data_IF_658235767276
#
_entry.id   IF_658235767276
#
_cell.length_a   1.000
_cell.length_b   1.000
_cell.length_c   1.000
_cell.angle_alpha   90.00
_cell.angle_beta   90.00
_cell.angle_gamma   90.00
#
_symmetry.space_group_name_H-M   'P 1'
#
loop_
_entity.id
_entity.type
_entity.pdbx_description
1 polymer ?
#
# COMPACT_ATOMS: atom_id res chain seq x y z
N UNK A 1 29.28 -77.65 6.85
CA UNK A 1 28.46 -77.83 5.56
C UNK A 1 27.37 -77.04 6.17
N UNK A 2 27.41 -75.96 6.30
CA UNK A 2 25.98 -74.67 6.58
C UNK A 2 25.81 -73.69 5.67
N UNK A 3 24.91 -74.03 4.55
CA UNK A 3 24.55 -73.49 3.75
C UNK A 3 23.42 -72.15 4.13
N UNK A 4 23.71 -70.69 4.34
CA UNK A 4 23.20 -69.83 5.00
C UNK A 4 22.63 -69.38 4.24
N UNK A 5 20.81 -69.51 4.20
CA UNK A 5 19.84 -68.76 3.73
C UNK A 5 19.84 -67.15 3.96
N UNK A 6 20.69 -66.42 3.24
CA UNK A 6 20.60 -65.26 3.00
C UNK A 6 20.18 -64.27 1.92
N UNK A 7 18.76 -64.52 1.34
CA UNK A 7 18.56 -63.84 -0.15
C UNK A 7 17.02 -64.11 -0.08
N UNK A 8 16.47 -62.89 0.75
CA UNK A 8 14.92 -62.69 0.42
C UNK A 8 14.58 -61.17 0.98
N UNK A 9 15.95 -60.40 1.88
CA UNK A 9 15.00 -59.17 2.34
C UNK A 9 15.37 -58.46 1.70
N UNK A 10 16.55 -57.91 0.43
CA UNK A 10 16.62 -56.54 -0.60
C UNK A 10 15.65 -56.42 -1.03
N UNK A 11 14.41 -57.14 -1.55
CA UNK A 11 13.44 -56.21 -2.48
C UNK A 11 12.44 -55.49 -1.03
N UNK A 12 12.39 -55.56 -0.42
CA UNK A 12 11.34 -54.83 0.27
C UNK A 12 11.69 -53.61 1.09
N UNK A 13 12.87 -53.13 0.70
CA UNK A 13 13.41 -51.79 0.78
C UNK A 13 13.92 -50.98 0.05
N UNK A 14 14.27 -51.64 -1.72
CA UNK A 14 14.07 -50.74 -2.47
C UNK A 14 12.58 -50.35 -2.71
N UNK A 15 11.84 -51.01 -2.73
CA UNK A 15 10.48 -50.92 -2.47
C UNK A 15 9.72 -49.37 -2.00
N UNK A 16 10.22 -49.21 -0.69
CA UNK A 16 10.15 -48.13 0.13
C UNK A 16 10.54 -46.90 -0.18
N UNK A 17 12.19 -46.73 -0.70
CA UNK A 17 12.62 -45.88 -1.34
C UNK A 17 11.69 -44.57 -2.58
N UNK A 18 10.67 -45.05 -2.81
CA UNK A 18 10.16 -44.36 -3.42
C UNK A 18 8.72 -43.31 -3.56
N UNK A 19 8.69 -43.21 -1.90
CA UNK A 19 7.46 -42.52 -1.55
C UNK A 19 7.94 -41.40 -0.95
N UNK A 20 7.53 -39.92 -0.92
CA UNK A 20 7.49 -38.86 -0.71
C UNK A 20 7.08 -39.25 1.13
N UNK A 21 7.45 -38.10 2.40
CA UNK A 21 6.87 -38.42 3.31
C UNK A 21 5.61 -37.60 3.49
N UNK A 22 4.66 -38.03 4.32
CA UNK A 22 3.57 -37.79 4.81
C UNK A 22 3.69 -35.74 5.13
N UNK A 23 2.39 -35.27 4.70
CA UNK A 23 2.51 -33.75 4.36
C UNK A 23 2.71 -33.55 5.96
N UNK A 24 2.43 -33.97 7.14
CA UNK A 24 2.35 -34.10 8.57
C UNK A 24 3.88 -33.89 8.94
N UNK A 25 4.65 -34.68 9.02
CA UNK A 25 6.38 -35.24 8.92
C UNK A 25 6.95 -33.83 7.95
N UNK A 26 6.55 -33.50 7.08
CA UNK A 26 7.36 -32.43 6.46
C UNK A 26 6.81 -30.92 6.66
N UNK A 27 5.74 -30.63 7.66
CA UNK A 27 5.60 -29.56 8.19
C UNK A 27 5.89 -29.62 9.79
N UNK A 28 6.39 -30.96 10.37
CA UNK A 28 6.67 -31.20 11.93
C UNK A 28 8.22 -30.60 11.29
N UNK A 29 8.87 -31.30 9.85
CA UNK A 29 10.72 -30.84 9.98
C UNK A 29 10.96 -29.52 9.41
N UNK A 30 9.62 -29.09 8.89
CA UNK A 30 10.09 -28.04 8.17
C UNK A 30 10.02 -26.79 9.71
N UNK A 31 8.79 -26.80 10.66
CA UNK A 31 9.11 -26.50 11.80
C UNK A 31 10.32 -26.25 12.70
N UNK A 32 10.78 -27.57 13.10
CA UNK A 32 11.90 -28.02 13.58
C UNK A 32 13.22 -27.24 13.21
N UNK A 33 13.42 -27.40 12.05
CA UNK A 33 14.11 -26.39 11.17
C UNK A 33 13.81 -24.91 11.10
N UNK A 34 12.71 -24.49 11.12
CA UNK A 34 12.30 -22.93 11.25
C UNK A 34 12.85 -22.79 12.61
N UNK A 35 12.04 -23.70 13.28
CA UNK A 35 12.98 -22.89 15.35
C UNK A 35 14.29 -23.05 15.46
N UNK A 36 14.81 -23.89 15.00
CA UNK A 36 16.46 -24.11 15.25
C UNK A 36 17.21 -22.88 14.69
N UNK A 37 16.25 -22.50 13.50
CA UNK A 37 17.08 -21.15 12.96
C UNK A 37 16.73 -20.01 12.76
N UNK A 38 15.91 -20.12 13.87
CA UNK A 38 15.02 -18.44 13.54
C UNK A 38 15.31 -17.34 14.23
N UNK A 39 16.47 -17.73 15.14
CA UNK A 39 16.98 -16.52 15.35
C UNK A 39 18.37 -16.28 14.27
N UNK A 40 18.89 -16.71 13.53
CA UNK A 40 19.52 -16.45 12.61
C UNK A 40 18.89 -15.76 11.74
N UNK A 41 17.59 -15.98 10.83
CA UNK A 41 16.59 -15.82 10.24
C UNK A 41 16.25 -14.26 10.47
N UNK A 42 15.91 -14.31 11.95
CA UNK A 42 15.34 -12.56 12.48
C UNK A 42 16.38 -12.06 12.14
N UNK A 43 17.90 -12.21 12.85
CA UNK A 43 19.25 -11.51 12.69
C UNK A 43 19.23 -11.05 11.23
N UNK A 44 19.41 -11.66 9.82
CA UNK A 44 19.02 -11.47 9.19
C UNK A 44 18.01 -10.92 8.58
N UNK A 45 16.85 -10.77 9.17
CA UNK A 45 15.58 -10.04 8.16
C UNK A 45 16.12 -8.54 8.96
N UNK A 46 16.45 -8.41 10.31
CA UNK A 46 16.78 -7.01 10.86
C UNK A 46 17.65 -6.51 10.11
N UNK A 47 18.91 -7.07 9.57
CA UNK A 47 19.95 -6.42 9.14
C UNK A 47 19.49 -6.03 7.86
N UNK A 48 18.71 -7.14 7.19
CA UNK A 48 17.60 -6.49 5.93
C UNK A 48 17.53 -5.45 5.71
N UNK A 49 16.50 -5.10 7.31
CA UNK A 49 15.38 -3.69 6.86
C UNK A 49 16.51 -2.78 7.45
N UNK A 50 17.44 -2.97 8.16
CA UNK A 50 18.73 -1.90 8.34
C UNK A 50 18.92 -0.97 7.02
N UNK A 51 20.00 -2.32 6.40
CA UNK A 51 20.41 -2.24 4.69
C UNK A 51 19.41 -1.87 4.19
N UNK A 52 18.16 -1.85 3.76
CA UNK A 52 17.41 -1.58 2.70
C UNK A 52 16.58 0.08 2.98
N UNK A 53 16.38 0.54 4.99
CA UNK A 53 16.20 1.65 5.00
C UNK A 53 17.35 2.43 4.75
N UNK A 54 18.70 2.13 4.71
CA UNK A 54 19.87 2.87 4.84
C UNK A 54 20.09 3.62 2.96
N UNK A 55 19.65 2.18 2.04
CA UNK A 55 19.76 2.47 0.82
C UNK A 55 18.69 3.40 0.33
N UNK A 56 17.30 3.39 0.93
CA UNK A 56 16.29 4.49 0.61
C UNK A 56 16.57 6.02 1.30
N UNK A 57 17.11 5.88 2.28
CA UNK A 57 17.74 7.34 2.80
C UNK A 57 18.57 8.15 1.69
N UNK A 58 19.56 7.00 1.31
CA UNK A 58 20.90 7.76 0.40
C UNK A 58 20.28 7.66 -0.60
N UNK A 59 19.63 7.41 -1.45
CA UNK A 59 18.33 7.76 -2.59
C UNK A 59 17.75 9.06 -2.24
N UNK A 60 16.98 9.14 -1.47
CA UNK A 60 16.43 10.03 -1.03
C UNK A 60 17.50 11.67 -0.44
N UNK A 61 17.98 11.33 -0.24
CA UNK A 61 18.74 12.37 0.19
C UNK A 61 19.67 13.12 -1.16
N UNK A 62 20.30 12.03 -2.02
CA UNK A 62 20.29 12.42 -3.67
C UNK A 62 19.60 13.13 -4.10
N UNK A 63 18.39 12.55 -4.34
CA UNK A 63 17.07 12.88 -5.11
C UNK A 63 16.56 14.79 -4.42
N UNK A 64 17.14 14.35 -2.91
CA UNK A 64 16.99 15.90 -2.34
C UNK A 64 18.00 17.08 -2.86
N UNK A 65 19.62 16.35 -2.75
CA UNK A 65 20.71 17.67 -3.36
C UNK A 65 19.84 17.84 -5.01
N UNK A 66 20.31 16.42 -5.59
CA UNK A 66 19.38 16.86 -6.88
C UNK A 66 18.09 17.99 -7.53
N UNK A 67 17.33 17.37 -6.55
CA UNK A 67 16.36 17.92 -6.98
C UNK A 67 15.13 18.56 -5.95
N UNK A 68 15.60 19.38 -5.18
CA UNK A 68 15.44 20.78 -4.90
C UNK A 68 15.40 21.87 -6.10
N UNK A 69 14.36 21.97 -6.81
CA UNK A 69 13.90 23.21 -7.32
C UNK A 69 14.12 23.45 -9.06
N UNK A 70 15.12 22.43 -9.96
CA UNK A 70 15.45 23.22 -11.18
C UNK A 70 15.75 21.73 -12.13
N UNK A 71 14.98 20.29 -11.16
CA UNK A 71 14.72 18.89 -12.28
C UNK A 71 14.30 18.86 -13.76
N UNK A 72 12.66 19.44 -13.37
CA UNK A 72 11.15 19.35 -14.63
C UNK A 72 12.27 20.07 -15.99
N UNK A 73 12.73 21.30 -15.63
CA UNK A 73 13.07 22.28 -16.35
C UNK A 73 14.60 22.15 -17.05
N UNK A 74 15.58 21.38 -16.23
CA UNK A 74 16.91 21.22 -17.28
C UNK A 74 16.58 19.71 -17.47
N UNK A 75 16.76 19.23 -19.12
CA UNK A 75 17.08 18.24 -19.37
C UNK A 75 17.91 17.82 -19.17
N UNK A 76 19.49 18.14 -18.84
CA UNK A 76 20.56 17.64 -17.73
C UNK A 76 20.34 16.29 -17.26
N UNK A 77 19.13 17.12 -16.37
CA UNK A 77 18.86 16.68 -15.11
C UNK A 77 18.45 15.39 -14.95
N UNK A 78 17.48 15.02 -16.12
CA UNK A 78 16.68 13.47 -16.57
C UNK A 78 17.67 12.61 -16.41
N UNK A 79 18.47 12.99 -17.16
CA UNK A 79 19.52 11.61 -17.42
C UNK A 79 20.55 11.23 -15.77
N UNK A 80 20.40 12.02 -14.91
CA UNK A 80 21.28 12.20 -14.08
C UNK A 80 19.96 11.15 -12.77
N UNK A 81 18.70 11.55 -12.61
CA UNK A 81 18.20 10.95 -12.16
C UNK A 81 17.67 9.76 -12.59
N UNK A 82 17.82 9.41 -14.25
CA UNK A 82 17.44 8.19 -14.48
C UNK A 82 18.61 7.57 -14.49
N UNK A 83 19.95 7.29 -14.12
CA UNK A 83 20.75 6.28 -13.40
C UNK A 83 20.67 6.00 -12.30
N UNK A 84 20.48 7.15 -10.99
CA UNK A 84 19.90 7.21 -9.77
C UNK A 84 19.03 6.22 -9.53
N UNK A 85 18.02 5.98 -10.27
CA UNK A 85 16.76 5.11 -10.34
C UNK A 85 17.07 3.76 -10.55
N UNK A 86 18.10 3.37 -12.03
CA UNK A 86 18.42 2.48 -12.56
C UNK A 86 19.08 1.96 -11.31
N UNK A 87 20.48 2.74 -10.58
CA UNK A 87 21.32 2.32 -9.51
C UNK A 87 20.14 2.17 -8.42
N UNK A 88 19.42 2.10 -8.01
CA UNK A 88 18.56 1.90 -6.89
C UNK A 88 18.13 0.81 -6.94
N UNK A 89 17.29 0.25 -8.30
CA UNK A 89 16.63 -0.54 -8.60
C UNK A 89 17.68 -1.86 -8.62
N UNK A 90 18.83 -1.53 -9.33
CA UNK A 90 20.01 -2.44 -9.13
C UNK A 90 20.87 -2.97 -7.80
N UNK A 91 20.75 -2.15 -6.97
CA UNK A 91 21.02 -2.43 -5.74
C UNK A 91 19.89 -3.29 -4.53
N UNK A 92 18.57 -2.79 -5.04
CA UNK A 92 17.11 -3.27 -4.40
C UNK A 92 17.51 -4.69 -4.88
N UNK A 93 17.42 -5.12 -6.17
CA UNK A 93 17.69 -6.28 -6.51
C UNK A 93 18.83 -7.49 -6.22
N UNK A 94 20.06 -6.75 -6.66
CA UNK A 94 21.26 -7.17 -5.71
C UNK A 94 21.04 -7.76 -4.18
N UNK A 95 20.82 -6.88 -3.44
CA UNK A 95 20.48 -7.32 -1.99
C UNK A 95 19.40 -8.45 -1.79
N UNK A 96 18.17 -8.50 -2.59
CA UNK A 96 16.89 -9.29 -2.71
C UNK A 96 17.48 -10.86 -3.04
N UNK A 97 18.68 -11.05 -3.72
CA UNK A 97 18.64 -12.15 -4.40
C UNK A 97 19.97 -12.96 -3.26
N UNK A 98 20.76 -11.63 -2.86
CA UNK A 98 21.99 -12.08 -1.05
C UNK A 98 21.29 -12.98 -0.54
N UNK A 99 19.88 -12.26 -0.38
CA UNK A 99 19.34 -12.69 1.10
C UNK A 99 18.73 -14.12 0.98
N UNK A 100 17.75 -14.03 -0.56
CA UNK A 100 17.34 -14.96 -0.60
C UNK A 100 18.47 -16.25 -0.91
N UNK A 101 20.00 -16.18 -1.07
CA UNK A 101 20.91 -17.04 -1.37
C UNK A 101 21.19 -16.94 0.16
N UNK A 102 21.30 -16.22 1.18
CA UNK A 102 22.22 -16.50 2.34
C UNK A 102 20.27 -17.23 3.57
N UNK A 103 18.99 -17.02 3.21
CA UNK A 103 18.45 -18.05 3.19
C UNK A 103 18.49 -19.45 3.46
N UNK A 104 18.66 -19.68 1.97
CA UNK A 104 19.29 -21.38 1.03
C UNK A 104 20.09 -21.61 2.22
N UNK A 105 21.33 -21.28 2.31
CA UNK A 105 22.84 -21.17 2.42
C UNK A 105 22.20 -21.57 4.74
N UNK A 106 21.74 -20.99 5.21
CA UNK A 106 20.93 -21.01 6.72
C UNK A 106 20.01 -22.44 6.40
N UNK A 107 19.52 -22.38 6.16
CA UNK A 107 18.86 -23.60 6.23
C UNK A 107 19.23 -25.36 5.36
N UNK A 108 20.59 -24.89 4.42
CA UNK A 108 21.37 -25.93 4.51
C UNK A 108 22.05 -26.43 5.39
N UNK A 109 23.06 -25.40 6.36
CA UNK A 109 23.64 -25.69 7.67
C UNK A 109 23.48 -26.21 8.21
N UNK A 110 23.75 -27.99 7.87
CA UNK A 110 23.47 -29.17 8.96
C UNK A 110 24.48 -29.32 9.62
N UNK A 111 25.48 -28.44 10.01
CA UNK A 111 26.45 -28.51 10.99
C UNK A 111 26.12 -27.73 12.02
N UNK A 112 26.16 -28.58 13.49
CA UNK A 112 25.54 -28.34 14.36
C UNK A 112 27.09 -27.63 15.44
N UNK A 113 28.09 -27.70 14.91
CA UNK A 113 29.28 -28.11 15.58
C UNK A 113 30.27 -27.10 15.64
N UNK A 114 30.04 -26.33 16.69
CA UNK A 114 31.10 -25.33 17.16
C UNK A 114 31.00 -24.02 17.01
N UNK A 115 31.27 -23.72 15.34
CA UNK A 115 31.69 -22.62 14.83
C UNK A 115 30.39 -22.06 15.07
N UNK A 116 29.89 -20.61 15.53
CA UNK A 116 28.91 -19.57 15.31
C UNK A 116 29.41 -18.74 13.86
N UNK A 117 28.95 -19.48 13.39
CA UNK A 117 29.01 -18.65 11.35
C UNK A 117 27.92 -17.69 11.65
N UNK A 118 29.09 -16.56 11.56
CA UNK A 118 28.18 -14.44 11.46
C UNK A 118 27.31 -14.83 11.07
N UNK A 119 25.58 -14.14 10.83
CA UNK A 119 24.91 -14.07 9.99
C UNK A 119 25.11 -13.24 8.19
N UNK A 120 26.12 -12.16 8.66
CA UNK A 120 27.42 -11.56 8.05
C UNK A 120 28.29 -12.47 6.82
N UNK A 121 28.12 -13.68 6.97
CA UNK A 121 29.15 -14.47 6.52
C UNK A 121 28.35 -14.78 5.53
N UNK A 122 27.03 -15.34 6.02
CA UNK A 122 26.22 -16.26 5.26
C UNK A 122 25.46 -14.75 3.72
N UNK A 123 25.14 -13.52 4.47
CA UNK A 123 24.78 -12.49 3.24
C UNK A 123 26.00 -12.30 2.49
N UNK A 124 27.48 -11.85 2.85
CA UNK A 124 28.52 -12.04 2.04
C UNK A 124 28.41 -13.06 0.69
N UNK A 125 28.33 -14.45 1.60
CA UNK A 125 28.32 -15.86 0.74
C UNK A 125 27.42 -15.44 -0.82
N UNK A 126 26.29 -15.11 0.04
CA UNK A 126 24.61 -14.32 -0.63
C UNK A 126 24.97 -13.92 -2.09
N UNK A 127 25.82 -12.23 -1.53
CA UNK A 127 26.20 -11.61 -2.80
C UNK A 127 27.23 -12.59 -3.88
N UNK A 128 28.03 -13.23 -3.62
CA UNK A 128 28.72 -14.23 -4.66
C UNK A 128 27.75 -14.90 -5.49
N UNK A 129 26.54 -15.58 -4.73
CA UNK A 129 25.55 -16.11 -5.45
C UNK A 129 24.66 -15.17 -6.56
N UNK A 130 24.50 -13.85 -5.78
CA UNK A 130 23.80 -13.08 -6.98
C UNK A 130 23.54 -12.79 -8.33
N UNK A 131 24.72 -13.16 -8.69
CA UNK A 131 24.97 -13.08 -10.08
C UNK A 131 24.39 -14.40 -10.62
N UNK A 132 24.65 -15.37 -10.32
CA UNK A 132 24.13 -16.87 -10.52
C UNK A 132 22.81 -16.99 -10.50
N UNK A 133 22.05 -16.29 -9.51
CA UNK A 133 20.70 -16.18 -9.11
C UNK A 133 19.93 -15.05 -10.12
N UNK A 134 20.64 -14.56 -10.70
CA UNK A 134 20.01 -13.33 -11.52
C UNK A 134 19.64 -13.71 -12.87
N UNK A 135 21.22 -14.75 -13.38
CA UNK A 135 20.92 -15.20 -14.64
C UNK A 135 19.71 -16.78 -14.41
N UNK A 136 19.68 -17.01 -13.47
CA UNK A 136 18.51 -18.43 -13.03
C UNK A 136 17.18 -17.20 -12.63
N UNK A 137 17.10 -16.24 -12.40
CA UNK A 137 16.10 -15.85 -12.55
C UNK A 137 15.56 -14.70 -13.73
N UNK A 138 16.24 -14.51 -14.78
CA UNK A 138 16.25 -14.12 -16.05
C UNK A 138 15.26 -15.37 -16.79
N UNK A 139 16.20 -16.52 -16.44
CA UNK A 139 15.91 -17.58 -17.44
C UNK A 139 14.51 -18.32 -16.75
N UNK A 140 14.05 -18.35 -15.79
CA UNK A 140 12.83 -18.72 -15.22
C UNK A 140 12.09 -17.94 -15.70
N UNK A 141 12.33 -16.28 -15.67
CA UNK A 141 11.24 -15.43 -15.82
C UNK A 141 10.76 -15.93 -17.45
N UNK A 142 11.76 -16.34 -18.26
CA UNK A 142 11.51 -16.10 -19.62
C UNK A 142 10.87 -17.33 -20.13
N UNK A 143 11.05 -18.46 -19.25
CA UNK A 143 10.16 -19.93 -19.31
C UNK A 143 8.92 -19.32 -18.78
N UNK A 144 8.38 -18.96 -17.81
CA UNK A 144 7.16 -18.35 -17.08
C UNK A 144 6.50 -17.12 -17.87
N UNK A 145 7.13 -16.34 -18.55
CA UNK A 145 6.38 -15.32 -19.59
C UNK A 145 6.00 -15.70 -20.97
N UNK A 146 6.81 -16.82 -21.59
CA UNK A 146 6.77 -17.76 -22.70
C UNK A 146 5.27 -18.69 -22.22
N UNK A 147 5.23 -19.53 -21.08
CA UNK A 147 4.23 -19.93 -21.07
C UNK A 147 2.90 -19.15 -20.53
N UNK A 148 2.99 -18.33 -20.03
CA UNK A 148 1.37 -17.16 -19.83
C UNK A 148 1.32 -17.02 -21.05
N UNK A 149 2.41 -16.34 -22.12
CA UNK A 149 1.59 -16.45 -23.70
C UNK A 149 0.71 -17.06 -24.45
N UNK A 150 0.93 -18.70 -24.03
CA UNK A 150 0.22 -19.50 -24.50
C UNK A 150 -1.46 -19.61 -23.07
N UNK A 151 -1.05 -20.13 -22.32
CA UNK A 151 -1.99 -19.86 -20.91
C UNK A 151 -1.56 -19.85 -19.75
N UNK A 152 -2.28 -19.20 -18.70
CA UNK A 152 -2.61 -19.47 -16.95
C UNK A 152 -1.59 -20.61 -16.98
N UNK A 153 -2.10 -21.71 -16.82
CA UNK A 153 -1.90 -23.35 -16.85
C UNK A 153 -0.41 -23.80 -16.71
N UNK A 154 -0.13 -23.41 -18.33
CA UNK A 154 1.73 -23.74 -18.31
C UNK A 154 2.58 -22.88 -17.72
N UNK A 155 2.50 -21.78 -17.46
CA UNK A 155 2.93 -20.87 -16.76
C UNK A 155 3.22 -21.38 -15.11
N UNK A 156 1.83 -22.07 -14.62
CA UNK A 156 1.99 -22.27 -13.32
C UNK A 156 2.66 -23.76 -13.26
N UNK A 157 2.51 -24.88 -14.29
CA UNK A 157 3.35 -25.85 -14.42
C UNK A 157 4.91 -26.00 -14.70
N UNK A 158 5.14 -24.77 -15.50
CA UNK A 158 6.39 -24.74 -15.29
C UNK A 158 7.28 -24.10 -13.94
N UNK A 159 6.19 -23.35 -13.15
CA UNK A 159 6.98 -22.70 -11.75
C UNK A 159 6.99 -24.05 -10.90
N UNK A 160 6.54 -24.56 -10.90
CA UNK A 160 6.20 -26.08 -10.33
C UNK A 160 7.79 -27.05 -11.00
N UNK A 161 8.16 -26.84 -12.05
CA UNK A 161 9.02 -28.03 -12.42
C UNK A 161 10.62 -26.82 -12.52
N UNK A 162 10.30 -25.73 -11.73
CA UNK A 162 11.43 -24.63 -11.44
C UNK A 162 11.79 -24.79 -9.86
N UNK A 163 10.64 -24.67 -9.30
CA UNK A 163 11.35 -24.88 -7.93
C UNK A 163 12.01 -25.06 -7.01
N UNK A 164 13.02 -26.31 -7.32
CA UNK A 164 13.99 -26.22 -7.19
C UNK A 164 15.22 -25.94 -7.07
N UNK A 165 15.23 -25.40 -8.35
CA UNK A 165 16.19 -24.49 -9.01
C UNK A 165 17.39 -23.74 -8.37
N UNK A 166 16.89 -23.29 -7.05
CA UNK A 166 17.35 -22.33 -6.57
C UNK A 166 18.07 -23.20 -5.42
N UNK A 167 17.76 -24.18 -5.13
CA UNK A 167 18.48 -25.05 -3.83
C UNK A 167 19.54 -25.60 -4.52
N UNK A 168 19.26 -26.37 -6.04
CA UNK A 168 20.35 -27.10 -6.64
C UNK A 168 21.65 -25.98 -7.10
N UNK A 169 21.18 -24.73 -7.17
CA UNK A 169 22.23 -23.86 -7.55
C UNK A 169 23.15 -23.45 -6.44
N UNK A 170 22.32 -23.73 -5.29
CA UNK A 170 23.34 -23.15 -4.14
C UNK A 170 23.46 -23.98 -3.55
N UNK A 171 22.69 -24.94 -3.09
CA UNK A 171 23.81 -26.35 -2.15
C UNK A 171 24.33 -26.83 -3.11
N UNK A 172 24.02 -27.65 -4.78
CA UNK A 172 24.66 -28.57 -5.14
C UNK A 172 25.53 -27.37 -5.86
N UNK A 173 25.99 -26.40 -5.76
CA UNK A 173 27.04 -25.22 -6.75
C UNK A 173 27.01 -25.94 -8.02
N UNK A 174 25.80 -26.35 -8.18
CA UNK A 174 25.60 -26.59 -9.82
C UNK A 174 25.54 -25.17 -11.08
N UNK A 175 25.21 -25.40 -12.03
CA UNK A 175 25.40 -24.47 -13.04
C UNK A 175 24.28 -23.70 -13.38
N UNK A 176 23.74 -23.07 -14.00
CA UNK A 176 22.29 -22.18 -14.17
C UNK A 176 21.48 -23.24 -14.47
N UNK A 177 22.19 -23.60 -15.95
CA UNK A 177 21.29 -24.43 -17.03
C UNK A 177 20.87 -26.25 -16.25
N UNK A 178 22.30 -26.26 -15.41
CA UNK A 178 22.57 -27.81 -14.89
C UNK A 178 21.38 -27.97 -13.72
N UNK A 179 20.90 -26.49 -12.92
CA UNK A 179 20.22 -26.67 -11.93
C UNK A 179 18.64 -26.85 -12.28
N UNK A 180 18.26 -25.64 -13.77
CA UNK A 180 17.25 -25.97 -14.34
C UNK A 180 16.45 -27.84 -14.61
N UNK A 181 17.38 -28.16 -15.48
CA UNK A 181 18.13 -29.61 -15.85
C UNK A 181 17.18 -30.43 -14.58
N UNK A 182 18.31 -30.51 -13.86
CA UNK A 182 17.87 -31.15 -12.43
C UNK A 182 16.68 -31.03 -11.82
N UNK A 183 16.12 -29.75 -11.26
CA UNK A 183 14.76 -29.11 -10.92
C UNK A 183 14.11 -29.66 -11.30
N UNK A 184 13.57 -29.88 -12.87
CA UNK A 184 12.83 -30.29 -13.95
C UNK A 184 12.83 -32.14 -13.60
N UNK A 185 14.03 -32.37 -13.65
CA UNK A 185 13.85 -33.92 -13.79
C UNK A 185 13.28 -34.43 -12.46
N UNK A 186 14.07 -34.07 -10.88
CA UNK A 186 13.39 -34.37 -9.87
C UNK A 186 11.90 -33.95 -9.70
N UNK A 187 10.91 -32.91 -10.26
CA UNK A 187 9.89 -32.43 -10.24
C UNK A 187 9.05 -33.44 -10.79
N UNK A 188 9.45 -33.72 -12.14
CA UNK A 188 9.24 -34.70 -13.01
C UNK A 188 8.55 -35.89 -12.37
N UNK A 189 9.46 -36.78 -11.23
CA UNK A 189 9.43 -37.92 -10.99
C UNK A 189 7.97 -38.07 -9.88
N UNK A 190 8.09 -37.37 -9.45
CA UNK A 190 6.79 -37.03 -8.43
C UNK A 190 6.23 -35.83 -8.20
N UNK A 191 5.39 -35.46 -9.43
CA UNK A 191 4.84 -34.04 -9.73
C UNK A 191 3.44 -34.02 -9.18
N UNK A 192 2.71 -35.01 -9.31
CA UNK A 192 1.22 -34.64 -8.60
C UNK A 192 1.23 -34.88 -6.99
N UNK A 193 2.86 -35.24 -6.60
CA UNK A 193 2.89 -35.57 -4.84
C UNK A 193 3.32 -34.32 -4.71
N UNK A 194 4.29 -33.34 -5.28
CA UNK A 194 4.97 -32.51 -4.80
C UNK A 194 3.80 -31.25 -5.41
N UNK A 195 2.71 -31.24 -6.17
CA UNK A 195 2.03 -30.55 -6.88
C UNK A 195 0.84 -30.36 -5.62
N UNK A 196 0.59 -31.33 -5.33
CA UNK A 196 -0.52 -31.35 -3.86
C UNK A 196 -0.18 -30.65 -2.70
N UNK A 197 1.22 -31.36 -2.53
CA UNK A 197 2.04 -30.60 -1.17
C UNK A 197 2.02 -28.88 -1.25
N UNK A 198 2.22 -28.41 -2.78
CA UNK A 198 2.83 -27.01 -2.83
C UNK A 198 1.15 -26.33 -2.42
N UNK A 199 0.20 -26.99 -3.30
CA UNK A 199 -1.48 -26.53 -3.55
C UNK A 199 -2.06 -26.20 -1.86
N UNK A 200 -2.12 -27.45 -1.22
CA UNK A 200 -1.94 -27.45 0.38
C UNK A 200 -1.38 -26.35 0.88
N UNK A 201 -0.26 -25.94 1.07
CA UNK A 201 0.64 -25.30 1.51
C UNK A 201 0.36 -23.88 1.15
N UNK A 202 -0.75 -23.50 -0.13
CA UNK A 202 -1.02 -22.14 -0.64
C UNK A 202 -2.41 -22.00 -0.13
N UNK A 203 -3.02 -23.13 0.14
CA UNK A 203 -4.38 -23.39 0.96
C UNK A 203 -4.55 -22.61 2.24
N UNK A 204 -3.47 -23.13 2.75
CA UNK A 204 -2.62 -23.03 4.55
C UNK A 204 -2.15 -20.99 4.53
N UNK A 205 -1.41 -21.01 3.64
CA UNK A 205 -0.93 -19.75 3.64
C UNK A 205 -2.24 -18.60 3.50
N UNK A 206 -2.88 -18.78 2.47
CA UNK A 206 -4.20 -18.08 2.36
C UNK A 206 -5.39 -17.45 3.32
N UNK A 207 -5.43 -18.83 3.79
CA UNK A 207 -6.44 -19.03 5.09
C UNK A 207 -5.70 -18.66 6.19
N UNK A 208 -4.46 -18.63 6.55
CA UNK A 208 -3.83 -17.73 7.78
C UNK A 208 -4.24 -15.77 6.99
N UNK A 209 -3.90 -15.86 5.69
CA UNK A 209 -3.94 -14.30 5.75
C UNK A 209 -5.86 -13.56 5.32
N UNK A 210 -6.39 -14.67 5.51
CA UNK A 210 -7.69 -14.41 5.63
C UNK A 210 -8.14 -14.23 7.03
N UNK A 211 -7.88 -14.60 7.71
CA UNK A 211 -7.63 -15.14 9.55
C UNK A 211 -7.51 -13.52 9.98
N UNK A 212 -5.75 -13.06 9.64
CA UNK A 212 -5.45 -11.88 9.59
C UNK A 212 -6.10 -10.36 9.20
N UNK A 213 -6.59 -10.88 8.14
CA UNK A 213 -7.46 -9.89 7.52
C UNK A 213 -8.72 -9.64 8.13
N UNK A 214 -9.22 -10.39 8.74
CA UNK A 214 -10.59 -9.90 9.47
C UNK A 214 -10.67 -9.13 10.85
N UNK A 215 -9.43 -9.18 11.16
CA UNK A 215 -9.23 -7.96 12.36
C UNK A 215 -9.06 -6.77 12.00
N UNK A 216 -9.64 -6.32 11.03
CA UNK A 216 -9.76 -5.09 11.09
C UNK A 216 -11.15 -4.88 11.49
N UNK A 217 -10.75 -4.22 12.55
CA UNK A 217 -11.94 -3.64 13.28
C UNK A 217 -11.98 -2.31 12.98
N UNK A 218 -13.08 -1.53 12.88
CA UNK A 218 -14.16 -0.99 12.51
C UNK A 218 -12.99 0.95 12.02
N UNK A 219 -12.30 0.62 11.03
CA UNK A 219 -11.80 1.77 9.89
C UNK A 219 -10.78 2.77 10.46
N UNK A 220 -10.57 2.66 11.90
CA UNK A 220 -9.48 3.55 12.28
C UNK A 220 -8.60 1.80 12.30
N UNK A 221 -7.13 2.45 11.27
CA UNK A 221 -6.25 1.76 10.90
C UNK A 221 -5.08 1.36 12.42
N UNK A 222 -5.33 0.60 13.09
CA UNK A 222 -4.78 0.52 14.35
C UNK A 222 -3.34 -0.33 13.99
N UNK A 223 -2.63 0.45 14.09
CA UNK A 223 -0.93 0.07 14.26
C UNK A 223 -0.54 -1.55 14.48
N UNK A 224 -1.52 -1.92 15.50
CA UNK A 224 -0.87 -3.37 15.94
C UNK A 224 -1.77 -4.17 14.99
N UNK A 225 -2.63 -4.06 14.54
CA UNK A 225 -3.00 -4.88 13.23
C UNK A 225 -1.66 -4.96 12.29
N UNK A 226 -1.56 -3.82 11.97
CA UNK A 226 -0.46 -3.91 10.72
C UNK A 226 0.65 -4.16 11.36
N UNK A 227 0.88 -4.16 12.14
CA UNK A 227 2.41 -4.91 13.03
C UNK A 227 2.16 -5.76 12.97
N UNK A 228 1.08 -6.78 13.22
CA UNK A 228 1.04 -8.27 12.95
C UNK A 228 0.85 -8.60 12.34
N UNK A 229 0.32 -8.41 11.12
CA UNK A 229 0.32 -8.51 9.60
C UNK A 229 1.38 -8.55 9.40
N UNK A 230 2.45 -8.01 8.98
CA UNK A 230 3.82 -8.08 8.68
C UNK A 230 4.53 -9.04 9.35
N UNK A 231 4.44 -8.78 10.75
CA UNK A 231 5.18 -10.52 11.57
C UNK A 231 4.57 -11.20 11.42
N UNK A 232 3.16 -11.86 10.55
CA UNK A 232 2.74 -13.03 10.31
C UNK A 232 3.04 -12.91 9.11
N UNK A 233 3.62 -12.37 8.23
CA UNK A 233 3.84 -12.54 6.73
C UNK A 233 5.06 -12.96 6.57
N UNK A 234 6.29 -12.40 7.57
CA UNK A 234 7.47 -12.36 7.43
C UNK A 234 7.68 -14.08 8.09
N UNK A 235 6.83 -14.48 9.45
CA UNK A 235 6.90 -15.55 9.43
C UNK A 235 6.22 -17.17 8.45
N UNK A 236 5.20 -16.61 7.58
CA UNK A 236 4.01 -17.72 6.75
C UNK A 236 5.48 -18.03 5.54
N UNK A 237 6.20 -16.37 5.31
CA UNK A 237 7.07 -16.62 4.47
C UNK A 237 8.39 -17.51 4.61
N UNK A 238 8.75 -17.08 5.74
CA UNK A 238 10.03 -18.25 6.42
C UNK A 238 10.16 -19.88 6.64
N UNK A 239 8.36 -19.99 7.07
CA UNK A 239 7.76 -21.36 7.11
C UNK A 239 7.74 -21.95 5.57
N UNK A 240 7.12 -21.37 4.70
CA UNK A 240 7.06 -21.26 3.13
C UNK A 240 8.52 -21.85 3.15
N UNK A 241 9.72 -21.42 2.98
CA UNK A 241 10.58 -21.47 2.44
C UNK A 241 11.29 -22.39 3.07
N UNK A 242 11.24 -22.60 4.02
CA UNK A 242 11.85 -24.10 4.92
C UNK A 242 11.00 -25.50 4.55
N UNK A 243 9.76 -25.27 4.53
CA UNK A 243 8.77 -26.26 3.82
C UNK A 243 9.29 -26.80 2.36
N UNK A 244 9.33 -25.79 1.24
CA UNK A 244 9.85 -26.24 0.58
C UNK A 244 11.41 -26.75 -0.04
N UNK A 245 12.23 -26.15 0.90
CA UNK A 245 13.83 -26.76 1.19
C UNK A 245 13.38 -28.46 1.75
N UNK A 246 12.33 -28.16 2.75
CA UNK A 246 12.60 -29.82 3.24
C UNK A 246 11.98 -30.76 1.80
N UNK A 247 10.89 -30.39 1.37
CA UNK A 247 10.56 -31.11 0.55
C UNK A 247 11.57 -31.04 -1.03
N UNK A 248 12.47 -30.48 -1.32
CA UNK A 248 13.69 -30.72 -2.07
C UNK A 248 14.30 -31.12 -1.48
N UNK A 249 15.05 -31.45 0.19
CA UNK A 249 15.79 -32.30 0.62
C UNK A 249 15.33 -33.74 0.56
N UNK A 250 13.96 -34.39 0.84
CA UNK A 250 13.34 -35.63 0.41
C UNK A 250 13.18 -35.95 -1.41
N UNK A 251 12.95 -34.67 -1.88
CA UNK A 251 13.17 -35.13 -3.43
C UNK A 251 14.20 -35.65 -3.87
N UNK A 252 15.60 -35.20 -3.27
CA UNK A 252 16.83 -35.04 -3.87
C UNK A 252 17.15 -36.59 -3.05
N UNK A 253 16.83 -36.75 -1.86
CA UNK A 253 17.38 -38.66 -1.56
C UNK A 253 16.74 -39.43 -2.32
N UNK A 254 15.33 -39.36 -3.08
CA UNK A 254 14.11 -40.02 -3.71
C UNK A 254 14.75 -40.14 -5.09
N UNK A 255 15.46 -39.08 -5.79
CA UNK A 255 15.64 -39.19 -6.83
C UNK A 255 16.18 -40.15 -7.76
N UNK A 256 15.84 -40.72 -8.79
CA UNK A 256 16.53 -41.77 -9.67
C UNK A 256 17.24 -41.50 -10.87
N UNK A 257 18.33 -41.00 -11.03
CA UNK A 257 18.96 -40.84 -12.42
C UNK A 257 19.10 -41.68 -13.26
N UNK A 258 18.71 -42.89 -13.29
CA UNK A 258 18.38 -43.83 -14.30
C UNK A 258 16.88 -43.15 -14.52
N UNK A 259 16.39 -43.00 -14.55
CA UNK A 259 14.78 -42.39 -15.12
C UNK A 259 14.86 -41.19 -15.87
N UNK A 260 15.07 -40.82 -17.20
CA UNK A 260 15.40 -40.29 -17.90
C UNK A 260 13.76 -39.06 -18.32
N UNK A 261 14.05 -38.12 -17.88
CA UNK A 261 13.46 -36.58 -17.91
C UNK A 261 13.90 -35.98 -19.24
N UNK A 262 12.92 -35.45 -19.82
CA UNK A 262 13.17 -34.45 -20.79
C UNK A 262 12.44 -33.36 -20.10
N UNK A 263 13.58 -32.36 -20.53
CA UNK A 263 13.28 -30.45 -20.46
C UNK A 263 12.71 -29.97 -21.71
N UNK A 264 12.85 -30.72 -22.94
CA UNK A 264 12.62 -30.44 -24.41
C UNK A 264 10.88 -29.97 -24.31
N UNK A 265 10.03 -30.16 -23.73
CA UNK A 265 8.74 -29.77 -23.66
C UNK A 265 8.79 -28.52 -22.87
N UNK A 266 9.33 -27.80 -22.20
CA UNK A 266 9.19 -26.64 -21.09
C UNK A 266 10.08 -25.18 -22.29
N UNK A 267 10.78 -26.06 -22.86
CA UNK A 267 11.49 -25.40 -24.06
C UNK A 267 10.29 -24.78 -25.33
N UNK A 268 10.02 -26.22 -26.27
CA UNK A 268 8.79 -26.33 -26.87
C UNK A 268 7.56 -25.48 -26.49
N UNK A 269 7.24 -25.34 -25.36
CA UNK A 269 5.62 -24.66 -24.66
C UNK A 269 6.40 -23.03 -24.43
N UNK A 270 7.64 -22.67 -24.22
CA UNK A 270 7.82 -21.62 -24.31
C UNK A 270 8.41 -20.58 -25.66
N UNK A 271 8.50 -21.76 -26.25
CA UNK A 271 8.92 -20.81 -27.78
C UNK A 271 7.64 -20.58 -28.71
N UNK A 272 7.29 -21.92 -28.38
CA UNK A 272 5.56 -21.90 -29.15
C UNK A 272 4.89 -19.95 -28.44
N UNK A 273 4.92 -20.13 -27.01
CA UNK A 273 4.13 -19.17 -26.28
C UNK A 273 4.88 -17.56 -26.91
N UNK A 274 6.09 -17.34 -27.12
CA UNK A 274 6.76 -16.25 -27.31
C UNK A 274 6.16 -15.99 -28.77
N UNK A 275 6.10 -16.99 -29.65
CA UNK A 275 5.50 -16.54 -31.08
C UNK A 275 4.36 -15.85 -30.91
N UNK A 276 2.86 -16.67 -30.35
CA UNK A 276 1.86 -16.06 -30.03
C UNK A 276 2.02 -14.61 -29.35
N UNK A 277 2.60 -14.43 -28.06
CA UNK A 277 2.86 -13.33 -27.46
C UNK A 277 3.60 -12.26 -28.96
N UNK A 278 4.58 -12.49 -29.20
CA UNK A 278 5.16 -11.54 -30.41
C UNK A 278 4.13 -11.53 -31.51
N UNK A 279 3.29 -12.15 -31.96
CA UNK A 279 1.65 -11.78 -32.43
C UNK A 279 0.90 -10.60 -32.20
N UNK A 280 0.62 -10.92 -30.64
CA UNK A 280 -0.23 -10.27 -30.09
C UNK A 280 0.37 -9.22 -30.27
N UNK A 281 1.91 -9.23 -29.37
CA UNK A 281 2.34 -7.53 -29.43
C UNK A 281 2.35 -6.93 -30.38
N UNK A 282 2.50 -7.51 -31.68
CA UNK A 282 3.10 -6.70 -33.01
C UNK A 282 1.31 -6.65 -33.53
N UNK A 283 -0.01 -7.18 -33.17
CA UNK A 283 -1.17 -6.99 -33.93
C UNK A 283 -1.86 -5.62 -33.05
N UNK A 284 -1.30 -5.53 -31.99
CA UNK A 284 -1.74 -4.53 -30.70
C UNK A 284 -0.77 -3.45 -31.04
N UNK A 285 0.40 -3.33 -31.19
CA UNK A 285 1.10 -2.32 -32.08
C UNK A 285 1.00 -2.01 -33.04
N UNK A 286 0.56 -2.46 -34.04
CA UNK A 286 -0.48 -2.20 -35.73
C UNK A 286 -1.76 -1.60 -35.41
N UNK A 287 -2.72 -2.03 -34.38
CA UNK A 287 -3.77 -1.18 -34.52
C UNK A 287 -3.69 -0.14 -33.71
N UNK A 288 -2.55 0.25 -32.72
CA UNK A 288 -2.22 1.03 -32.00
C UNK A 288 -1.60 2.49 -33.43
N UNK A 289 -1.10 2.06 -34.41
CA UNK A 289 -0.50 3.25 -35.38
C UNK A 289 -1.27 3.92 -35.77
N UNK A 290 -2.66 3.33 -36.32
CA UNK A 290 -3.88 4.59 -36.50
C UNK A 290 -4.38 5.15 -34.86
N UNK A 291 -3.93 5.51 -34.08
CA UNK A 291 -4.55 6.00 -32.74
C UNK A 291 -3.32 6.90 -32.64
N UNK A 292 -3.31 7.75 -33.34
CA UNK A 292 -2.46 9.19 -32.61
C UNK A 292 -2.75 9.53 -31.49
N UNK A 293 -1.70 8.65 -30.35
CA UNK A 293 -1.90 8.96 -29.19
C UNK A 293 -1.84 10.24 -28.64
N UNK A 294 -0.77 10.73 -29.44
CA UNK A 294 -0.55 12.43 -29.12
C UNK A 294 -1.93 13.10 -29.03
N UNK A 295 -2.69 12.96 -30.13
CA UNK A 295 -4.20 13.44 -30.44
C UNK A 295 -5.37 12.73 -29.53
N UNK A 296 -5.40 11.80 -29.01
CA UNK A 296 -6.56 11.27 -28.06
C UNK A 296 -5.77 11.69 -26.47
N UNK A 297 -4.41 12.32 -26.13
CA UNK A 297 -4.17 13.09 -24.84
C UNK A 297 -4.21 14.39 -25.32
N UNK A 298 -4.25 14.96 -26.35
CA UNK A 298 -4.64 16.67 -26.58
C UNK A 298 -6.24 16.61 -26.55
N UNK A 299 -7.10 15.82 -27.02
CA UNK A 299 -8.46 15.60 -26.59
C UNK A 299 -8.90 15.35 -25.17
N UNK A 300 -8.23 14.43 -24.50
CA UNK A 300 -8.81 14.29 -23.52
C UNK A 300 -8.11 15.10 -22.46
N UNK A 301 -6.99 16.44 -22.38
CA UNK A 301 -6.59 17.19 -22.04
C UNK A 301 -7.09 18.68 -22.67
N UNK A 302 -7.96 18.68 -23.59
CA UNK A 302 -8.43 19.72 -24.12
C UNK A 302 -10.29 19.68 -23.39
N UNK A 303 -10.52 18.41 -23.67
CA UNK A 303 -11.91 17.95 -22.69
C UNK A 303 -11.54 18.35 -21.25
N UNK A 304 -10.86 17.64 -20.11
CA UNK A 304 -10.44 18.16 -19.65
C UNK A 304 -10.43 19.76 -18.49
N UNK A 305 -9.92 20.53 -20.14
CA UNK A 305 -9.63 22.16 -19.92
C UNK A 305 -10.80 22.65 -20.15
N UNK A 306 -11.68 21.85 -21.38
CA UNK A 306 -12.74 22.47 -21.27
C UNK A 306 -14.17 22.67 -20.14
N UNK A 307 -14.19 21.89 -19.44
CA UNK A 307 -14.84 20.79 -18.36
C UNK A 307 -14.90 21.93 -17.24
N UNK A 308 -13.46 22.18 -16.90
CA UNK A 308 -13.22 23.24 -15.85
C UNK A 308 -13.20 24.72 -16.10
N UNK A 309 -13.34 24.94 -18.12
CA UNK A 309 -13.77 25.80 -18.08
C UNK A 309 -15.05 26.92 -18.55
N UNK A 310 -15.97 25.47 -18.86
CA UNK A 310 -17.39 26.15 -18.95
C UNK A 310 -17.91 25.96 -17.30
N UNK A 311 -17.20 25.87 -16.26
CA UNK A 311 -17.30 26.09 -14.88
C UNK A 311 -16.72 27.45 -14.36
N UNK A 312 -15.53 27.93 -15.32
CA UNK A 312 -15.30 29.00 -14.96
C UNK A 312 -16.14 30.31 -16.00
N UNK A 313 -16.15 30.19 -17.20
CA UNK A 313 -17.08 30.97 -17.84
C UNK A 313 -18.34 31.57 -17.18
N UNK A 314 -19.37 30.95 -16.88
CA UNK A 314 -20.55 31.11 -16.52
C UNK A 314 -20.22 31.71 -15.05
N UNK A 315 -18.97 32.35 -14.50
CA UNK A 315 -18.61 33.08 -13.26
C UNK A 315 -17.96 34.40 -14.11
N UNK A 316 -17.06 34.37 -15.01
CA UNK A 316 -16.67 35.72 -15.52
C UNK A 316 -17.50 36.62 -16.38
N UNK A 317 -18.72 36.13 -16.37
CA UNK A 317 -19.57 37.41 -17.78
C UNK A 317 -20.67 38.12 -16.75
N UNK A 318 -20.68 37.73 -15.30
CA UNK A 318 -21.62 38.64 -14.54
C UNK A 318 -20.65 39.19 -13.73
N UNK A 319 -19.23 39.30 -13.48
CA UNK A 319 -18.32 39.88 -12.25
C UNK A 319 -17.95 41.02 -12.57
N UNK A 320 -18.88 41.86 -12.90
CA UNK A 320 -18.62 43.48 -12.82
C UNK A 320 -19.91 43.84 -11.77
N UNK A 321 -19.99 43.27 -10.74
CA UNK A 321 -20.29 43.60 -9.08
C UNK A 321 -19.85 42.95 -8.57
N UNK A 322 -18.71 43.54 -7.47
CA UNK A 322 -18.20 42.67 -6.53
C UNK A 322 -19.18 42.10 -5.59
N UNK A 323 -20.62 41.28 -5.77
CA UNK A 323 -21.24 40.26 -5.18
C UNK A 323 -20.61 39.23 -4.56
N UNK A 324 -20.49 39.41 -2.39
CA UNK A 324 -19.60 38.57 -1.76
C UNK A 324 -19.85 37.23 -2.12
N UNK A 325 -19.12 36.48 -1.75
CA UNK A 325 -19.54 34.87 -1.63
C UNK A 325 -20.20 34.77 -0.87
N UNK A 326 -20.96 35.50 -0.09
CA UNK A 326 -22.32 35.13 0.70
C UNK A 326 -23.24 35.14 -0.28
N UNK A 327 -23.37 35.76 -1.46
CA UNK A 327 -24.93 35.96 -2.32
C UNK A 327 -24.84 34.87 -2.82
N UNK A 328 -24.08 34.13 -3.66
CA UNK A 328 -23.38 32.85 -4.01
C UNK A 328 -23.76 31.64 -3.30
N UNK A 329 -23.50 31.50 -2.02
CA UNK A 329 -24.16 30.99 -1.46
C UNK A 329 -25.47 30.68 -0.97
N UNK A 330 -26.12 31.99 -0.79
CA UNK A 330 -27.35 31.60 -0.55
C UNK A 330 -28.56 31.95 -1.82
N UNK A 331 -27.93 31.70 -2.59
CA UNK A 331 -28.39 31.28 -4.09
C UNK A 331 -28.56 30.20 -4.10
N UNK A 332 -27.51 29.44 -3.92
CA UNK A 332 -27.39 27.97 -4.10
C UNK A 332 -28.39 27.45 -3.02
N UNK A 333 -28.13 28.24 -1.46
CA UNK A 333 -29.14 27.85 -0.44
C UNK A 333 -30.68 27.61 -0.85
N UNK A 334 -30.98 28.73 -1.65
CA UNK A 334 -32.16 29.34 -1.53
C UNK A 334 -33.19 28.09 -2.90
N UNK A 335 -31.58 27.93 -3.72
CA UNK A 335 -32.65 26.92 -5.08
C UNK A 335 -32.77 25.31 -4.52
N UNK A 336 -32.49 25.10 -3.56
CA UNK A 336 -32.23 23.62 -2.80
C UNK A 336 -33.40 23.81 -1.98
N UNK A 337 -33.75 24.71 -1.56
CA UNK A 337 -34.84 24.68 -0.54
C UNK A 337 -36.35 25.01 -1.73
N UNK A 338 -36.36 25.33 -2.37
CA UNK A 338 -37.29 25.70 -3.56
C UNK A 338 -37.79 24.57 -4.23
N UNK A 339 -36.35 23.52 -4.75
CA UNK A 339 -36.68 22.37 -5.22
C UNK A 339 -37.44 21.05 -4.42
N UNK A 340 -37.49 21.54 -2.68
CA UNK A 340 -37.78 21.15 -1.59
C UNK A 340 -39.83 21.28 -1.46
N UNK A 341 -39.55 22.47 -2.06
CA UNK A 341 -41.08 23.17 -1.84
C UNK A 341 -40.96 24.05 -0.66
N UNK A 342 -39.99 24.68 -0.14
CA UNK A 342 -39.46 25.02 0.55
C UNK A 342 -39.41 26.96 0.55
N UNK A 343 -39.90 27.56 1.13
CA UNK A 343 -39.50 29.16 0.86
C UNK A 343 -38.42 29.52 1.07
N UNK A 344 -37.56 30.74 0.13
CA UNK A 344 -36.00 31.07 0.63
C UNK A 344 -36.00 31.66 1.77
N UNK A 345 -35.10 30.99 2.31
CA UNK A 345 -34.53 31.85 3.07
C UNK A 345 -34.54 33.63 3.36
N UNK A 346 -34.90 34.79 4.65
CA UNK A 346 -34.53 35.55 4.87
C UNK A 346 -32.89 35.64 4.71
N UNK A 347 -32.23 36.89 5.01
CA UNK A 347 -31.20 37.38 5.58
C UNK A 347 -30.89 37.08 6.89
N UNK A 348 -31.97 37.32 8.04
CA UNK A 348 -32.19 37.62 9.03
C UNK A 348 -32.39 35.95 9.61
N UNK A 349 -32.71 34.93 8.83
CA UNK A 349 -33.37 33.41 8.62
C UNK A 349 -31.91 32.78 8.63
N UNK A 350 -31.15 33.23 7.80
CA UNK A 350 -29.72 32.98 7.82
C UNK A 350 -28.85 32.78 8.86
N UNK A 351 -28.73 34.00 9.19
CA UNK A 351 -28.21 34.50 10.28
C UNK A 351 -28.44 33.75 11.92
N UNK A 352 -29.57 33.55 11.63
CA UNK A 352 -30.33 32.38 13.08
C UNK A 352 -29.94 30.83 12.46
N UNK A 353 -29.96 30.32 11.25
CA UNK A 353 -29.90 29.23 10.82
C UNK A 353 -27.87 28.46 11.35
N UNK A 354 -27.05 29.71 10.72
CA UNK A 354 -25.78 30.12 11.32
C UNK A 354 -25.38 29.87 12.65
N UNK A 355 -26.54 30.70 13.90
CA UNK A 355 -25.84 30.54 15.22
C UNK A 355 -26.51 29.35 15.50
N UNK A 356 -27.73 28.70 15.11
CA UNK A 356 -27.88 27.45 15.93
C UNK A 356 -27.29 26.03 15.47
N UNK A 357 -26.45 26.42 14.04
CA UNK A 357 -25.51 25.29 13.21
C UNK A 357 -24.09 25.41 14.74
N UNK A 358 -23.60 26.88 15.04
CA UNK A 358 -22.42 27.05 15.83
C UNK A 358 -22.95 26.65 17.10
N UNK A 359 -24.01 26.80 17.55
CA UNK A 359 -24.26 26.05 19.09
C UNK A 359 -24.41 25.07 18.92
N UNK A 360 -25.00 23.98 18.01
CA UNK A 360 -24.59 22.88 17.54
C UNK A 360 -23.33 22.54 17.93
N UNK A 361 -22.49 22.90 17.27
CA UNK A 361 -21.07 22.26 17.21
C UNK A 361 -20.12 22.86 18.41
N UNK A 362 -20.85 23.75 19.41
CA UNK A 362 -19.95 23.82 20.25
C UNK A 362 -20.38 23.31 21.41
N UNK A 363 -21.72 22.65 21.56
CA UNK A 363 -22.27 21.55 22.39
C UNK A 363 -21.60 20.08 21.92
N UNK A 364 -21.13 20.12 20.53
CA UNK A 364 -20.99 19.07 20.23
C UNK A 364 -19.23 18.70 20.26
N UNK A 365 -18.11 19.62 20.67
CA UNK A 365 -16.71 19.64 20.93
C UNK A 365 -16.85 19.49 22.22
N UNK A 366 -17.52 19.64 23.24
CA UNK A 366 -17.23 19.23 25.02
C UNK A 366 -15.87 20.60 25.21
N UNK A 367 -15.72 21.61 24.46
CA UNK A 367 -15.07 22.11 25.04
C UNK A 367 -14.76 23.32 24.01
N UNK A 368 -13.85 24.59 24.44
CA UNK A 368 -13.65 25.75 23.71
C UNK A 368 -12.00 26.23 23.92
N UNK A 369 -11.10 26.73 22.88
CA UNK A 369 -10.00 26.82 23.15
C UNK A 369 -9.68 28.19 23.02
N UNK A 370 -10.09 29.19 23.83
CA UNK A 370 -10.29 30.28 23.76
C UNK A 370 -8.74 31.47 22.63
N UNK A 371 -7.68 30.92 22.53
CA UNK A 371 -6.99 31.39 21.42
C UNK A 371 -7.16 30.68 19.81
N UNK A 372 -8.07 29.56 19.97
CA UNK A 372 -8.05 29.28 18.32
C UNK A 372 -8.85 30.08 17.91
N UNK A 373 -8.64 31.35 17.52
CA UNK A 373 -9.79 32.38 16.64
C UNK A 373 -9.76 32.00 15.12
N UNK A 374 -10.99 31.03 15.47
CA UNK A 374 -11.31 30.68 14.02
C UNK A 374 -10.99 31.67 12.69
N UNK A 375 -10.21 31.69 11.94
CA UNK A 375 -9.56 32.41 10.94
C UNK A 375 -10.16 31.95 9.43
N UNK A 376 -10.92 30.62 9.44
CA UNK A 376 -10.94 29.86 8.55
C UNK A 376 -12.36 30.14 7.66
N UNK A 377 -13.27 30.73 7.64
CA UNK A 377 -14.43 31.16 7.24
C UNK A 377 -14.72 33.11 6.68
N UNK A 378 -13.89 33.66 7.02
CA UNK A 378 -14.54 35.21 6.13
C UNK A 378 -13.26 34.99 4.72
N UNK A 379 -13.95 35.61 3.84
CA UNK A 379 -12.84 35.57 2.16
C UNK A 379 -12.56 37.14 1.87
N UNK A 380 -12.68 37.42 3.07
CA UNK A 380 -12.02 39.33 2.88
C UNK A 380 -11.55 39.80 4.22
N UNK A 381 -10.41 40.39 3.91
CA UNK A 381 -9.27 41.13 5.43
C UNK A 381 -10.68 42.02 5.62
N UNK A 382 -11.07 42.57 5.27
CA UNK A 382 -11.97 44.12 5.41
C UNK A 382 -12.91 43.55 6.31
N UNK A 383 -13.86 42.55 6.36
CA UNK A 383 -14.71 42.09 6.98
C UNK A 383 -14.42 41.61 8.45
N UNK A 384 -13.15 40.78 8.31
CA UNK A 384 -12.55 40.75 9.92
C UNK A 384 -12.32 42.04 10.77
N UNK A 385 -11.42 43.21 10.19
CA UNK A 385 -11.21 44.43 11.13
C UNK A 385 -12.61 44.99 11.54
N UNK A 386 -13.89 45.30 11.06
CA UNK A 386 -15.21 45.42 10.96
C UNK A 386 -15.50 45.07 12.33
N UNK A 387 -15.62 43.07 12.00
CA UNK A 387 -16.49 42.29 12.97
C UNK A 387 -15.64 42.52 14.48
N UNK A 388 -13.96 42.41 14.92
CA UNK A 388 -13.90 42.69 15.74
C UNK A 388 -14.17 43.99 16.46
N UNK A 389 -14.83 45.28 16.02
CA UNK A 389 -15.17 46.27 16.97
C UNK A 389 -16.62 46.06 17.31
N UNK A 390 -17.28 45.01 16.52
CA UNK A 390 -18.57 45.12 17.00
C UNK A 390 -18.15 43.43 18.30
N UNK A 391 -17.76 43.16 17.80
CA UNK A 391 -17.30 41.52 18.92
C UNK A 391 -16.76 42.54 20.22
N UNK A 392 -15.68 43.38 20.22
CA UNK A 392 -15.27 44.12 21.33
C UNK A 392 -15.93 44.55 22.63
N UNK A 393 -16.85 45.13 22.05
CA UNK A 393 -17.81 45.93 22.60
C UNK A 393 -18.96 45.16 23.29
N UNK A 394 -19.79 43.83 22.58
CA UNK A 394 -20.58 42.89 23.48
C UNK A 394 -19.77 42.11 24.46
N UNK A 395 -18.49 41.48 23.77
CA UNK A 395 -17.73 40.21 24.83
C UNK A 395 -17.85 41.60 26.20
N UNK A 396 -17.60 43.08 26.34
CA UNK A 396 -17.63 43.79 27.44
C UNK A 396 -18.84 43.58 28.03
N UNK A 397 -19.95 43.89 27.21
CA UNK A 397 -21.51 43.92 27.51
C UNK A 397 -21.27 42.77 28.18
N UNK A 398 -21.57 41.37 28.24
CA UNK A 398 -21.54 40.21 28.14
C UNK A 398 -20.88 39.81 29.13
N UNK A 399 -19.24 40.35 29.45
CA UNK A 399 -18.08 40.40 30.77
C UNK A 399 -18.22 40.87 32.19
N UNK A 400 -19.25 42.48 31.77
CA UNK A 400 -20.02 43.20 32.50
C UNK A 400 -21.45 42.59 33.70
N UNK A 401 -21.81 41.59 32.79
CA UNK A 401 -23.35 41.13 32.95
C UNK A 401 -23.21 39.73 33.79
N UNK A 402 -21.70 39.04 33.51
CA UNK A 402 -21.62 37.53 34.08
C UNK A 402 -21.24 38.35 36.01
N UNK A 403 -21.32 39.23 36.18
CA UNK A 403 -20.67 39.52 37.59
C UNK A 403 -22.14 39.77 38.24
N UNK A 404 -23.77 39.46 37.32
CA UNK A 404 -25.18 40.01 38.27
C UNK A 404 -25.82 38.17 37.77
N UNK A 405 -26.04 37.91 36.73
CA UNK A 405 -26.71 37.17 35.65
C UNK A 405 -26.08 35.48 35.81
N UNK A 406 -26.61 34.46 36.30
CA UNK A 406 -25.83 33.04 36.23
C UNK A 406 -26.26 32.30 35.12
N UNK A 407 -27.26 32.63 34.49
CA UNK A 407 -27.79 31.67 33.36
C UNK A 407 -27.82 32.12 32.07
N UNK A 408 -26.99 31.78 30.88
CA UNK A 408 -26.32 31.91 29.69
C UNK A 408 -28.04 32.53 28.86
N UNK A 409 -29.15 31.96 29.27
CA UNK A 409 -30.41 32.41 28.41
C UNK A 409 -31.11 33.61 29.24
N UNK A 410 -30.83 34.16 30.34
CA UNK A 410 -31.30 35.13 30.97
C UNK A 410 -30.52 36.32 30.11
N UNK A 411 -29.12 36.56 30.14
CA UNK A 411 -28.18 37.33 29.69
C UNK A 411 -28.53 37.37 27.95
N UNK A 412 -29.02 36.32 27.50
CA UNK A 412 -29.22 36.30 25.89
C UNK A 412 -30.87 37.31 25.55
N UNK A 413 -31.55 36.82 26.63
CA UNK A 413 -33.30 37.58 26.33
C UNK A 413 -32.58 38.88 26.85
N UNK A 414 -32.23 39.36 27.93
CA UNK A 414 -31.83 40.92 27.99
C UNK A 414 -31.25 41.59 26.94
N UNK A 415 -30.46 40.98 26.27
CA UNK A 415 -29.23 41.42 25.09
C UNK A 415 -30.27 41.34 23.95
N UNK A 416 -31.40 40.60 24.02
CA UNK A 416 -32.66 40.74 22.83
C UNK A 416 -33.29 41.83 23.12
N UNK A 417 -33.80 42.08 24.30
CA UNK A 417 -34.67 43.45 24.81
C UNK A 417 -34.04 44.99 24.62
N UNK A 418 -32.75 44.71 24.67
CA UNK A 418 -32.16 45.57 24.77
C UNK A 418 -31.54 46.44 23.57
N UNK A 419 -31.37 45.41 22.24
CA UNK A 419 -31.63 45.84 20.81
C UNK A 419 -32.72 46.08 20.41
N UNK A 420 -34.03 45.90 20.75
CA UNK A 420 -35.17 45.92 20.18
C UNK A 420 -35.26 47.95 20.79
N UNK A 421 -35.08 48.14 21.78
CA UNK A 421 -34.89 49.35 22.45
C UNK A 421 -33.92 50.35 22.40
N UNK A 422 -32.51 49.75 21.82
CA UNK A 422 -31.73 51.20 21.70
C UNK A 422 -31.68 51.55 19.98
N UNK A 423 -32.15 53.11 20.04
CA UNK A 423 -31.90 53.30 18.29
C UNK A 423 -30.50 53.43 17.73
N UNK A 424 -29.39 53.04 18.86
CA UNK A 424 -27.93 53.22 18.15
C UNK A 424 -27.80 52.05 17.51
N UNK A 425 -28.34 50.66 17.91
CA UNK A 425 -28.22 49.80 16.80
C UNK A 425 -28.61 49.38 16.02
N UNK A 426 -30.16 49.92 16.21
CA UNK A 426 -31.23 50.41 14.63
C UNK A 426 -30.63 50.71 13.77
N UNK A 427 -29.58 51.21 13.65
CA UNK A 427 -28.76 52.01 12.60
C UNK A 427 -27.64 51.65 12.15
N UNK A 428 -27.24 50.70 12.95
CA UNK A 428 -25.47 50.74 12.09
C UNK A 428 -25.84 48.83 11.81
N UNK A 429 -26.99 48.23 11.74
CA UNK A 429 -26.86 46.90 11.89
C UNK A 429 -28.45 46.46 11.24
N UNK A 430 -28.13 45.64 10.23
CA UNK A 430 -29.35 45.61 9.34
C UNK A 430 -30.60 44.60 10.10
N UNK A 431 -29.68 43.11 10.29
CA UNK A 431 -30.05 42.15 11.16
C UNK A 431 -29.25 41.66 11.98
N UNK A 432 -29.78 41.26 13.48
CA UNK A 432 -29.39 40.60 14.22
C UNK A 432 -29.99 39.30 14.73
N UNK A 433 -29.29 37.95 15.03
CA UNK A 433 -29.89 37.06 15.54
C UNK A 433 -28.86 36.15 16.92
N UNK A 434 -29.90 36.43 17.97
CA UNK A 434 -29.32 35.91 19.14
C UNK A 434 -29.89 34.52 19.13
N UNK A 435 -29.07 33.58 19.53
CA UNK A 435 -28.97 31.90 19.80
C UNK A 435 -28.57 31.62 21.59
N UNK A 436 -29.60 31.18 22.56
CA UNK A 436 -28.86 30.89 23.95
C UNK A 436 -28.98 28.84 23.83
N UNK A 437 -28.65 28.47 24.49
CA UNK A 437 -28.59 27.50 25.06
C UNK A 437 -28.37 26.98 26.67
N UNK A 438 -28.42 26.39 27.92
CA UNK A 438 -28.02 26.25 29.21
C UNK A 438 -27.13 26.21 29.67
N UNK A 439 -26.19 26.52 28.07
CA UNK A 439 -24.64 26.34 28.35
C UNK A 439 -24.01 27.50 27.77
N UNK A 440 -24.28 28.12 26.65
CA UNK A 440 -23.83 29.00 25.54
C UNK A 440 -24.93 30.09 24.73
N UNK A 441 -24.16 31.13 24.59
CA UNK A 441 -24.87 31.99 23.71
C UNK A 441 -23.93 32.59 22.83
N UNK A 442 -25.25 32.41 21.38
CA UNK A 442 -24.28 33.10 19.95
C UNK A 442 -25.14 34.24 19.89
N UNK A 443 -24.16 34.98 19.31
CA UNK A 443 -24.85 36.48 18.99
C UNK A 443 -24.04 36.91 17.14
N UNK A 444 -24.76 36.67 16.33
CA UNK A 444 -24.46 36.96 14.86
C UNK A 444 -24.90 38.42 14.50
N UNK A 445 -24.24 39.45 14.20
CA UNK A 445 -24.67 40.31 13.91
C UNK A 445 -24.06 40.73 11.89
N UNK A 446 -25.17 41.50 11.35
CA UNK A 446 -25.09 41.50 9.95
C UNK A 446 -25.09 42.72 9.87
N UNK A 447 -23.61 43.53 9.10
CA UNK A 447 -24.01 44.76 9.34
C UNK A 447 -24.59 45.38 7.70
N UNK A 448 -25.31 46.38 7.82
CA UNK A 448 -26.19 46.96 7.05
C UNK A 448 -24.77 47.35 5.80
N UNK A 449 -24.58 46.88 4.14
CA UNK A 449 -23.99 47.69 4.07
C UNK A 449 -23.92 49.09 3.01
N UNK A 450 -23.20 49.68 3.56
CA UNK A 450 -23.98 51.56 3.11
C UNK A 450 -23.49 51.61 1.54
#
# INVERSE_FOLDING_TARGET
MEETKTSNNTISEKKLKNKLPPVRTLIEESWHLLSSKALKLLILAALVFVISFLIVIFFAIIGLVFGGISLISNPQSVGIISILIIGFIVAVVALTLAVQAAYVLILGDVKDEGDEISVISYLKKGFLYSWKLLLLGLLTMLFMIGGLFLFFIPAFIISIFLMFSVFILIIENKSVIESVRLSAARVSQFFGAIIGRVVLLWILSFAIQMIIGSFNFDGNVNGAAVSLSVIFSILVGWFSMAYVFKLYVHTREAYDPEKKSSITWIWVVTVLGWFIGGLIIFGFMSATKNINVAEMIKTASNKAISENSVMSNDIDTNMETEESLTDQVLTYMNVMRASSGLEPLTESQQLCAYSARRLKQMKDFEGFDDYAGFYEDMGNQATGSTFFRGYSNIVNIVRDRQVGETEAATIGASIVKEQEDNAIFKSSFSDTCVRADDDFVSIVIGEKSI
#
